data_IF_826333813655
#
_entry.id   IF_826333813655
#
_cell.length_a   1.000
_cell.length_b   1.000
_cell.length_c   1.000
_cell.angle_alpha   90.00
_cell.angle_beta   90.00
_cell.angle_gamma   90.00
#
_symmetry.space_group_name_H-M   'P 1'
#
loop_
_entity.id
_entity.type
_entity.pdbx_description
1 polymer ?
#
# COMPACT_ATOMS: atom_id res chain seq x y z
N UNK A 1 -19.70 15.93 -37.06
CA UNK A 1 -18.91 16.12 -36.62
C UNK A 1 -18.26 15.99 -35.20
N UNK A 2 -17.50 15.00 -34.87
CA UNK A 2 -17.65 14.57 -33.56
C UNK A 2 -16.87 15.35 -32.38
N UNK A 3 -17.31 15.72 -31.13
CA UNK A 3 -17.36 16.57 -30.11
C UNK A 3 -16.74 15.40 -29.49
N UNK A 4 -15.59 15.15 -29.34
CA UNK A 4 -14.61 14.48 -28.67
C UNK A 4 -14.56 14.58 -27.29
N UNK A 5 -14.94 13.75 -26.85
CA UNK A 5 -15.58 13.71 -24.61
C UNK A 5 -14.06 13.75 -24.30
N UNK A 6 -13.99 14.55 -23.20
CA UNK A 6 -12.79 14.84 -22.30
C UNK A 6 -12.16 13.26 -21.88
N UNK A 7 -11.77 12.24 -22.25
CA UNK A 7 -10.70 11.56 -21.57
C UNK A 7 -9.66 12.31 -21.07
N UNK A 8 -10.10 12.51 -19.71
CA UNK A 8 -8.20 12.86 -18.80
C UNK A 8 -7.87 11.31 -18.67
N UNK A 9 -6.61 11.20 -19.63
CA UNK A 9 -5.55 10.58 -19.45
C UNK A 9 -4.94 10.87 -18.46
N UNK A 10 -4.29 9.90 -17.16
CA UNK A 10 -3.67 10.26 -16.19
C UNK A 10 -2.56 10.73 -16.40
N UNK A 11 -1.69 12.26 -16.53
CA UNK A 11 -0.45 12.64 -17.42
C UNK A 11 0.84 12.12 -16.45
N UNK A 12 1.88 11.77 -17.42
CA UNK A 12 3.07 11.40 -16.87
C UNK A 12 3.23 12.17 -15.70
N UNK A 13 3.00 13.10 -15.49
CA UNK A 13 3.28 13.80 -13.73
C UNK A 13 2.16 13.50 -12.65
N UNK A 14 1.27 13.17 -13.18
CA UNK A 14 -0.02 12.66 -11.94
C UNK A 14 0.89 11.35 -12.01
N UNK A 15 1.14 10.19 -12.62
CA UNK A 15 1.59 9.35 -12.07
C UNK A 15 2.93 8.74 -11.62
N UNK A 16 4.17 9.99 -11.98
CA UNK A 16 5.37 10.67 -10.78
C UNK A 16 4.59 10.88 -9.50
N UNK A 17 3.85 11.29 -9.05
CA UNK A 17 3.25 11.60 -8.12
C UNK A 17 2.67 10.56 -7.35
N UNK A 18 2.09 9.68 -8.00
CA UNK A 18 1.17 8.36 -7.36
C UNK A 18 2.33 7.60 -7.17
N UNK A 19 3.49 7.48 -7.22
CA UNK A 19 4.72 6.60 -7.25
C UNK A 19 5.46 7.28 -6.19
N UNK A 20 6.06 8.32 -6.18
CA UNK A 20 6.10 9.15 -5.03
C UNK A 20 5.54 9.15 -3.73
N UNK A 21 4.30 9.26 -3.76
CA UNK A 21 3.18 9.08 -2.73
C UNK A 21 2.88 7.82 -1.96
N UNK A 22 2.92 6.27 -3.04
CA UNK A 22 3.06 5.06 -2.40
C UNK A 22 4.62 4.59 -2.16
N UNK A 23 5.72 5.13 -2.87
CA UNK A 23 6.91 4.84 -2.07
C UNK A 23 6.93 6.10 -0.23
N UNK A 24 6.73 7.05 -0.39
CA UNK A 24 6.57 7.79 1.00
C UNK A 24 5.68 6.92 2.00
N UNK A 25 4.52 6.39 1.49
CA UNK A 25 3.63 5.58 2.36
C UNK A 25 4.32 4.32 2.33
N UNK A 26 4.59 3.55 1.40
CA UNK A 26 5.60 2.44 2.50
C UNK A 26 6.92 2.88 3.18
N UNK A 27 7.67 3.44 2.96
CA UNK A 27 8.96 4.22 4.13
C UNK A 27 8.14 5.03 5.35
N UNK A 28 6.90 5.22 5.79
CA UNK A 28 6.11 5.16 6.86
C UNK A 28 5.82 3.88 7.77
N UNK A 29 5.24 3.30 6.85
CA UNK A 29 4.72 1.52 7.07
C UNK A 29 5.86 1.03 7.60
N UNK A 30 7.23 0.85 7.03
CA UNK A 30 8.53 0.61 7.78
C UNK A 30 9.04 1.25 8.84
N UNK A 31 8.91 2.16 9.00
CA UNK A 31 9.24 3.31 10.26
C UNK A 31 8.66 2.69 11.37
N UNK A 32 7.18 2.65 10.96
CA UNK A 32 6.11 2.31 12.29
C UNK A 32 6.42 0.76 12.42
N UNK A 33 6.36 -0.04 11.47
CA UNK A 33 7.19 -1.60 11.66
C UNK A 33 8.07 -1.17 12.89
N UNK A 34 9.06 -0.54 12.27
CA UNK A 34 10.38 -0.45 12.96
C UNK A 34 10.63 -0.23 14.60
N UNK A 35 9.55 1.30 14.53
CA UNK A 35 9.10 1.43 15.85
C UNK A 35 8.75 0.39 17.13
N UNK A 36 6.89 -0.12 16.68
CA UNK A 36 6.79 -1.43 16.75
C UNK A 36 7.74 -2.37 17.65
N UNK A 37 8.44 -2.51 16.86
CA UNK A 37 9.35 -3.48 16.96
C UNK A 37 10.57 -2.83 18.31
N UNK A 38 10.94 -1.81 18.57
CA UNK A 38 11.29 -1.30 19.16
C UNK A 38 11.13 -1.07 20.81
N UNK A 39 9.71 -0.98 20.47
CA UNK A 39 9.16 -1.00 22.14
C UNK A 39 8.18 -2.57 22.36
N UNK A 40 7.75 -3.16 21.57
CA UNK A 40 7.35 -4.65 21.67
C UNK A 40 8.08 -5.93 21.45
N UNK A 41 9.07 -5.54 20.86
CA UNK A 41 9.98 -6.71 20.63
C UNK A 41 9.90 -7.03 19.06
N UNK A 42 10.46 -7.60 18.35
CA UNK A 42 10.06 -7.82 17.52
C UNK A 42 9.04 -9.04 16.97
N UNK A 43 9.09 -10.08 17.77
CA UNK A 43 7.45 -10.73 17.63
C UNK A 43 6.64 -10.30 17.51
N UNK A 44 6.58 -9.39 18.15
CA UNK A 44 4.97 -8.31 18.20
C UNK A 44 5.46 -7.23 16.86
N UNK A 45 6.34 -7.09 16.26
CA UNK A 45 6.52 -6.35 15.00
C UNK A 45 5.95 -7.59 14.09
N UNK A 46 6.21 -8.65 13.97
CA UNK A 46 5.99 -9.60 13.22
C UNK A 46 4.64 -9.94 12.93
N UNK A 47 4.08 -10.34 13.96
CA UNK A 47 2.51 -10.39 14.60
C UNK A 47 1.96 -9.34 14.27
N UNK A 48 2.57 -7.89 14.45
CA UNK A 48 1.27 -6.85 13.78
C UNK A 48 1.34 -6.43 12.32
N UNK A 49 2.60 -7.37 11.48
CA UNK A 49 2.51 -7.43 9.91
C UNK A 49 1.46 -8.23 9.56
N UNK A 50 1.82 -9.32 10.26
CA UNK A 50 0.75 -10.68 9.78
C UNK A 50 -0.54 -9.81 9.90
N UNK A 51 -1.41 -9.69 10.83
CA UNK A 51 -2.58 -8.95 11.19
C UNK A 51 -2.92 -7.79 10.14
N UNK A 52 -2.31 -6.83 9.50
CA UNK A 52 -1.92 -6.54 8.84
C UNK A 52 -2.20 -6.68 7.49
N UNK A 53 -1.86 -7.83 7.13
CA UNK A 53 -1.82 -8.43 6.29
C UNK A 53 -3.03 -9.54 5.67
N UNK A 54 -3.68 -10.06 6.67
CA UNK A 54 -4.57 -10.74 6.75
C UNK A 54 -5.48 -9.92 7.12
N UNK A 55 -5.72 -9.06 7.37
CA UNK A 55 -7.18 -7.57 7.34
C UNK A 55 -7.22 -6.84 6.03
N UNK A 56 -5.87 -7.06 5.21
CA UNK A 56 -6.18 -6.32 4.11
C UNK A 56 -6.15 -7.82 3.09
N UNK A 57 -6.48 -8.74 3.32
CA UNK A 57 -6.69 -9.74 2.65
C UNK A 57 -8.19 -10.44 2.75
N UNK A 58 -8.88 -9.74 4.04
CA UNK A 58 -9.79 -9.97 4.49
C UNK A 58 -10.67 -9.41 3.94
N UNK A 59 -10.48 -8.14 3.52
CA UNK A 59 -11.18 -6.92 3.42
C UNK A 59 -11.52 -5.56 4.47
N UNK A 60 -11.15 -5.98 5.41
CA UNK A 60 -10.94 -5.15 6.34
C UNK A 60 -10.41 -3.91 6.54
N UNK A 61 -9.23 -4.11 5.95
CA UNK A 61 -8.61 -2.31 4.82
C UNK A 61 -9.61 -2.40 3.88
N UNK A 62 -10.17 -1.79 3.40
CA UNK A 62 -11.18 -1.03 2.48
C UNK A 62 -10.91 -1.82 1.10
N UNK A 63 -10.90 -2.50 0.73
CA UNK A 63 -10.56 -2.78 -0.70
C UNK A 63 -11.22 -2.40 -1.95
N UNK A 64 -12.25 -1.71 -1.23
CA UNK A 64 -13.12 -0.68 -3.00
C UNK A 64 -12.09 0.03 -3.00
N UNK A 65 -10.93 0.49 -2.21
CA UNK A 65 -10.22 1.87 -2.70
C UNK A 65 -9.27 0.95 -3.93
N UNK A 66 -8.91 -0.35 -3.70
CA UNK A 66 -8.12 -0.98 -4.81
C UNK A 66 -8.72 -1.10 -5.92
N UNK A 67 -10.18 -0.79 -6.15
CA UNK A 67 -10.39 -0.75 -7.72
C UNK A 67 -10.50 -2.10 -8.43
N UNK A 68 -9.57 -2.74 -8.64
CA UNK A 68 -8.92 -4.15 -9.29
C UNK A 68 -8.07 -4.75 -8.93
N UNK A 69 -8.03 -6.24 -9.20
CA UNK A 69 -7.61 -7.29 -8.53
C UNK A 69 -5.98 -6.73 -8.30
N UNK A 70 -5.42 -6.35 -9.73
CA UNK A 70 -4.14 -6.37 -9.26
C UNK A 70 -3.34 -5.02 -8.96
N UNK A 71 -4.47 -3.78 -8.92
CA UNK A 71 -3.76 -2.61 -7.98
C UNK A 71 -3.61 -3.59 -6.35
N UNK A 72 -4.65 -4.19 -5.73
CA UNK A 72 -4.97 -5.39 -4.94
C UNK A 72 -3.47 -5.87 -4.78
N UNK A 73 -3.29 -6.91 -5.53
CA UNK A 73 -1.95 -7.83 -5.47
C UNK A 73 -0.69 -6.83 -5.19
N UNK A 74 -0.93 -5.76 -6.07
CA UNK A 74 0.74 -4.49 -6.11
C UNK A 74 0.58 -4.50 -4.52
N UNK A 75 -0.27 -4.00 -4.26
CA UNK A 75 -0.52 -3.25 -2.68
C UNK A 75 0.04 -4.05 -1.24
N UNK A 76 -0.10 -5.92 -1.91
CA UNK A 76 -0.04 -6.90 -0.82
C UNK A 76 1.39 -6.99 -1.35
N UNK A 77 2.01 -7.22 -2.35
CA UNK A 77 3.18 -7.72 -2.20
C UNK A 77 4.29 -6.38 -2.04
N UNK A 78 3.94 -5.67 -1.79
CA UNK A 78 4.51 -4.45 -1.00
C UNK A 78 4.48 -4.78 0.66
N UNK A 79 4.33 -5.02 0.95
CA UNK A 79 3.55 -4.72 2.45
C UNK A 79 4.10 -6.31 2.96
N UNK A 80 3.95 -7.52 1.87
CA UNK A 80 4.51 -8.56 2.42
C UNK A 80 6.41 -8.29 1.83
N UNK A 81 6.93 -7.49 1.15
CA UNK A 81 8.39 -7.31 1.00
C UNK A 81 8.75 -6.55 2.47
N UNK A 82 7.96 -5.97 3.54
CA UNK A 82 8.55 -5.44 4.48
C UNK A 82 9.47 -5.65 5.05
N UNK A 83 11.04 -5.69 5.24
CA UNK A 83 11.85 -6.43 6.51
C UNK A 83 10.71 -6.96 8.02
N UNK A 84 11.02 -7.68 7.94
CA UNK A 84 10.50 -8.54 9.82
C UNK A 84 11.94 -7.99 10.97
N UNK A 85 11.09 -6.81 11.04
CA UNK A 85 11.77 -5.84 12.68
C UNK A 85 11.66 -6.35 13.76
#
# INVERSE_FOLDING_TARGET
MFNGGNRRGIDATDLEKINIVLSTMYLCIDYAMGYIGTRGGSAFAADCKEEMLKSLKSGDINMALMEDAATFDYVVAKIEALPRH
#
